data_IF_789480650779
#
_entry.id   IF_789480650779
#
_cell.length_a   1.000
_cell.length_b   1.000
_cell.length_c   1.000
_cell.angle_alpha   90.00
_cell.angle_beta   90.00
_cell.angle_gamma   90.00
#
_symmetry.space_group_name_H-M   'P 1'
#
loop_
_entity.id
_entity.type
_entity.pdbx_description
1 polymer ?
#
# COMPACT_ATOMS: atom_id res chain seq x y z
N UNK A 1 -3.31 5.22 30.13
CA UNK A 1 -4.65 4.55 29.31
C UNK A 1 -3.80 2.96 28.89
N UNK A 2 -5.08 2.02 29.49
CA UNK A 2 -4.82 0.96 29.03
C UNK A 2 -4.78 0.03 27.98
N UNK A 3 -4.64 -1.06 27.25
CA UNK A 3 -4.63 -1.53 26.13
C UNK A 3 -6.16 -1.46 25.68
N UNK A 4 -7.13 -2.14 26.64
CA UNK A 4 -8.45 -2.41 27.14
C UNK A 4 -8.94 -0.73 26.34
N UNK A 5 -8.95 -0.02 26.52
CA UNK A 5 -9.28 1.66 26.40
C UNK A 5 -8.86 2.22 24.97
N UNK A 6 -7.82 1.52 24.53
CA UNK A 6 -7.46 1.70 23.51
C UNK A 6 -7.69 0.82 22.00
N UNK A 7 -8.71 -0.02 22.64
CA UNK A 7 -9.49 -1.00 21.44
C UNK A 7 -11.05 -0.15 21.37
N UNK A 8 -11.29 0.26 22.56
CA UNK A 8 -12.81 0.92 22.52
C UNK A 8 -12.86 2.21 21.51
N UNK A 9 -11.41 2.63 21.62
CA UNK A 9 -11.21 4.10 20.84
C UNK A 9 -10.93 3.72 19.11
N UNK A 10 -10.60 2.16 18.92
CA UNK A 10 -10.34 1.86 17.34
C UNK A 10 -11.42 1.20 16.66
N UNK A 11 -13.02 0.99 17.36
CA UNK A 11 -13.85 0.72 16.88
C UNK A 11 -14.62 1.95 16.62
N UNK A 12 -14.41 2.36 15.20
CA UNK A 12 -15.33 3.31 14.87
C UNK A 12 -16.88 2.66 13.98
N UNK A 13 -17.71 3.42 14.65
CA UNK A 13 -19.03 3.34 13.93
C UNK A 13 -20.19 3.13 14.87
N UNK A 14 -20.49 3.55 16.08
CA UNK A 14 -22.01 3.75 16.40
C UNK A 14 -21.77 5.40 17.28
N UNK A 15 -22.12 6.40 16.64
CA UNK A 15 -22.28 7.86 17.32
C UNK A 15 -23.79 7.34 18.19
N UNK A 16 -24.11 7.35 19.47
CA UNK A 16 -24.81 7.40 20.19
C UNK A 16 -26.00 8.23 20.57
N UNK A 17 -26.87 7.78 21.00
CA UNK A 17 -27.90 8.35 22.22
C UNK A 17 -27.55 7.32 23.33
N UNK A 18 -27.36 7.61 24.44
CA UNK A 18 -27.40 7.50 25.89
C UNK A 18 -27.43 8.66 27.56
N UNK A 19 -28.51 9.14 27.09
CA UNK A 19 -28.67 9.67 28.88
C UNK A 19 -29.88 8.46 29.32
N UNK A 20 -29.11 7.99 30.33
CA UNK A 20 -29.93 7.21 30.75
C UNK A 20 -28.62 6.66 32.01
N UNK A 21 -29.03 6.50 33.88
CA UNK A 21 -30.35 6.86 34.17
C UNK A 21 -31.21 5.82 34.97
N UNK A 22 -30.83 4.57 34.56
CA UNK A 22 -31.69 3.25 34.84
C UNK A 22 -30.78 2.67 36.15
N UNK A 23 -31.30 1.52 36.77
CA UNK A 23 -31.29 1.41 37.81
C UNK A 23 -30.08 -0.13 38.23
N UNK A 24 -30.19 -0.52 36.68
CA UNK A 24 -29.44 -1.97 36.53
C UNK A 24 -28.13 -1.77 36.08
N UNK A 25 -27.34 0.04 35.86
CA UNK A 25 -25.93 0.24 35.59
C UNK A 25 -24.76 0.41 37.12
N UNK A 26 -25.70 -0.49 37.91
CA UNK A 26 -24.87 -0.73 39.35
C UNK A 26 -25.11 -1.80 39.74
N UNK A 27 -23.75 -2.83 38.92
CA UNK A 27 -23.40 -4.27 39.37
C UNK A 27 -22.13 -4.06 39.59
N UNK A 28 -21.33 -4.00 40.58
CA UNK A 28 -20.29 -4.14 40.79
C UNK A 28 -20.51 -5.68 41.33
N UNK A 29 -20.11 -6.23 40.76
CA UNK A 29 -19.33 -8.10 41.13
C UNK A 29 -19.66 -8.91 39.81
N UNK A 30 -19.76 -8.58 38.53
CA UNK A 30 -19.84 -9.67 37.63
C UNK A 30 -18.64 -9.70 36.73
N UNK A 31 -18.14 -8.66 36.67
CA UNK A 31 -16.80 -8.44 35.90
C UNK A 31 -15.88 -9.49 36.09
N UNK A 32 -15.24 -9.87 37.63
CA UNK A 32 -14.36 -10.85 37.81
C UNK A 32 -14.80 -12.45 37.29
N UNK A 33 -16.32 -12.64 37.46
CA UNK A 33 -16.78 -13.76 37.00
C UNK A 33 -16.71 -14.22 35.26
N UNK A 34 -16.80 -12.98 34.28
CA UNK A 34 -17.32 -13.01 33.69
C UNK A 34 -15.62 -13.35 32.47
N UNK A 35 -14.08 -12.69 33.13
CA UNK A 35 -13.12 -12.78 32.64
C UNK A 35 -12.47 -14.24 33.21
N UNK A 36 -13.30 -14.73 34.51
CA UNK A 36 -12.77 -16.10 34.79
C UNK A 36 -13.09 -16.97 33.55
N UNK A 37 -14.47 -16.69 33.27
CA UNK A 37 -15.01 -17.84 32.15
C UNK A 37 -14.65 -17.41 30.99
N UNK A 38 -13.91 -16.32 30.86
CA UNK A 38 -13.49 -15.95 29.27
C UNK A 38 -11.55 -17.29 29.39
N UNK A 39 -10.93 -16.82 30.22
CA UNK A 39 -9.89 -17.68 30.37
C UNK A 39 -9.85 -19.19 30.84
N UNK A 40 -10.96 -20.16 30.65
CA UNK A 40 -11.51 -20.84 31.59
C UNK A 40 -11.44 -21.86 30.06
N UNK A 41 -11.58 -21.52 28.62
CA UNK A 41 -11.66 -21.87 27.40
C UNK A 41 -9.99 -22.28 26.82
N UNK A 42 -9.22 -22.94 27.56
CA UNK A 42 -7.98 -23.51 26.85
C UNK A 42 -8.95 -24.61 26.32
N UNK A 43 -9.17 -24.79 25.26
CA UNK A 43 -9.44 -26.04 24.23
C UNK A 43 -7.93 -26.94 24.22
N UNK A 44 -7.11 -27.48 24.83
CA UNK A 44 -5.89 -28.10 24.81
C UNK A 44 -6.03 -29.53 23.40
N UNK A 45 -5.33 -29.14 22.70
CA UNK A 45 -5.26 -29.89 21.54
C UNK A 45 -5.40 -29.48 20.22
N UNK A 46 -5.73 -27.91 19.94
CA UNK A 46 -5.55 -27.54 18.34
C UNK A 46 -4.98 -26.19 18.42
N UNK A 47 -3.56 -26.17 18.01
CA UNK A 47 -2.67 -24.91 17.77
C UNK A 47 -2.93 -24.31 16.17
N UNK A 48 -4.40 -23.80 16.78
CA UNK A 48 -5.26 -23.12 15.77
C UNK A 48 -4.61 -21.76 15.68
N UNK A 49 -3.74 -21.56 14.35
CA UNK A 49 -3.44 -20.01 14.28
C UNK A 49 -4.06 -18.93 14.45
N UNK A 50 -4.59 -18.24 15.90
CA UNK A 50 -4.91 -17.12 15.86
C UNK A 50 -4.60 -16.05 14.79
N UNK A 51 -5.71 -16.04 13.97
CA UNK A 51 -5.83 -14.78 13.22
C UNK A 51 -5.47 -13.66 13.59
N UNK A 52 -4.57 -13.48 13.38
CA UNK A 52 -3.73 -11.92 14.29
C UNK A 52 -4.22 -11.03 13.35
N UNK A 53 -4.90 -10.04 13.97
CA UNK A 53 -5.26 -8.40 13.72
C UNK A 53 -4.30 -8.21 13.04
N UNK A 54 -3.35 -8.20 11.78
CA UNK A 54 -2.17 -7.45 11.43
C UNK A 54 -2.54 -6.38 10.83
N UNK A 55 -3.85 -5.91 10.37
CA UNK A 55 -4.00 -4.50 10.56
C UNK A 55 -4.06 -3.54 11.61
N UNK A 56 -4.59 -3.71 12.64
CA UNK A 56 -4.77 -3.22 14.19
C UNK A 56 -3.06 -3.43 14.72
N UNK A 57 -2.90 -4.19 14.56
CA UNK A 57 -1.16 -4.43 15.09
C UNK A 57 -0.58 -3.64 14.27
N UNK A 58 -0.20 -3.59 13.05
CA UNK A 58 0.61 -2.50 12.13
C UNK A 58 0.33 -0.60 12.33
N UNK A 59 -1.00 -0.65 12.66
CA UNK A 59 -1.42 0.58 13.13
C UNK A 59 -0.95 0.74 14.84
N UNK A 60 -0.82 -0.05 15.70
CA UNK A 60 -0.36 0.45 16.98
C UNK A 60 1.14 0.12 16.58
N UNK A 61 1.91 -0.15 15.37
CA UNK A 61 3.43 -0.05 15.66
C UNK A 61 3.67 1.09 15.24
N UNK A 62 3.22 1.70 14.25
CA UNK A 62 3.26 2.94 13.82
C UNK A 62 2.90 4.23 15.08
N UNK A 63 1.71 4.06 15.54
CA UNK A 63 1.76 5.27 16.80
C UNK A 63 2.29 4.77 17.91
N UNK A 64 3.12 3.79 17.99
CA UNK A 64 4.39 3.17 18.79
C UNK A 64 5.58 4.55 17.95
N UNK A 65 6.13 4.50 17.34
CA UNK A 65 6.77 5.01 16.68
C UNK A 65 6.75 6.77 16.67
N UNK A 66 5.57 6.81 16.34
CA UNK A 66 5.37 8.40 16.29
C UNK A 66 4.97 9.18 17.73
N UNK A 67 4.54 8.15 18.90
CA UNK A 67 4.72 8.44 20.24
C UNK A 67 5.95 8.67 21.10
N UNK A 68 7.09 7.97 20.13
CA UNK A 68 8.71 8.14 20.83
C UNK A 68 9.04 9.37 19.76
N UNK A 69 8.67 10.33 18.24
CA UNK A 69 9.05 10.53 17.42
C UNK A 69 8.47 12.20 17.68
N UNK A 70 6.91 12.20 17.73
CA UNK A 70 6.25 13.15 17.85
C UNK A 70 6.00 13.66 19.16
N UNK A 71 5.75 12.58 20.03
CA UNK A 71 5.37 12.90 21.14
C UNK A 71 3.90 12.16 21.48
N UNK A 72 3.39 11.76 22.42
CA UNK A 72 2.04 10.91 23.16
C UNK A 72 0.70 12.01 22.38
N UNK A 73 -0.05 11.14 21.52
CA UNK A 73 -0.77 11.83 21.04
C UNK A 73 -2.55 10.97 20.64
N UNK A 74 -3.51 11.17 21.18
CA UNK A 74 -4.55 10.50 20.55
C UNK A 74 -4.59 9.83 18.52
N UNK A 75 -4.32 8.85 18.06
CA UNK A 75 -4.63 9.01 17.04
C UNK A 75 -5.84 8.04 16.44
N UNK A 76 -6.66 8.26 15.48
CA UNK A 76 -7.40 7.67 15.08
C UNK A 76 -7.33 7.25 13.25
N UNK A 77 -8.15 6.30 12.95
CA UNK A 77 -7.75 5.53 12.31
C UNK A 77 -7.91 6.49 11.31
N UNK A 78 -7.48 6.78 9.74
CA UNK A 78 -8.14 7.36 8.91
C UNK A 78 -9.30 6.29 8.23
N UNK A 79 -10.44 7.24 7.79
CA UNK A 79 -11.43 6.76 6.80
C UNK A 79 -10.89 5.67 6.09
N UNK A 80 -11.86 4.73 5.55
CA UNK A 80 -11.37 3.74 4.53
C UNK A 80 -11.64 4.32 2.99
N UNK A 81 -11.34 5.26 2.64
CA UNK A 81 -11.44 6.23 1.35
C UNK A 81 -10.71 6.28 0.33
N UNK A 82 -10.10 6.68 -0.70
CA UNK A 82 -9.13 6.85 -1.60
C UNK A 82 -8.23 8.49 -0.50
N UNK A 83 -7.05 8.06 -0.47
CA UNK A 83 -6.04 9.21 -0.14
C UNK A 83 -5.51 9.35 -0.96
N UNK A 84 -4.86 10.94 -1.11
CA UNK A 84 -4.66 11.52 -1.96
C UNK A 84 -3.10 11.77 -1.45
N UNK A 85 -1.72 10.96 -1.76
CA UNK A 85 -0.90 11.52 -1.22
C UNK A 85 0.56 12.11 -1.90
N UNK A 86 1.16 12.80 -1.50
CA UNK A 86 2.44 13.66 -2.30
C UNK A 86 3.26 13.01 -2.38
N UNK A 87 4.23 12.47 -3.19
CA UNK A 87 5.11 12.11 -3.84
C UNK A 87 6.19 12.60 -2.85
N UNK A 88 6.54 13.65 -2.88
CA UNK A 88 7.82 14.63 -1.90
C UNK A 88 7.72 14.21 -0.67
N UNK A 89 6.15 14.94 0.12
CA UNK A 89 6.11 14.62 1.37
C UNK A 89 6.12 12.96 1.72
N UNK A 90 6.13 11.63 0.78
CA UNK A 90 6.13 10.46 1.10
C UNK A 90 7.76 10.15 1.15
N UNK A 91 8.62 10.56 0.31
CA UNK A 91 9.77 10.56 0.49
C UNK A 91 10.36 11.32 1.39
N UNK A 92 9.94 12.19 1.84
CA UNK A 92 11.19 13.13 3.18
C UNK A 92 10.51 11.76 4.30
N UNK A 93 8.81 11.32 4.34
CA UNK A 93 8.55 10.59 5.60
C UNK A 93 9.38 9.29 5.41
N UNK A 94 9.15 8.58 4.33
CA UNK A 94 10.34 7.73 3.83
C UNK A 94 11.90 7.45 4.57
N UNK A 95 12.75 8.43 4.31
CA UNK A 95 13.92 9.33 3.84
C UNK A 95 13.91 9.45 5.85
N UNK A 96 12.92 9.90 6.60
CA UNK A 96 12.69 9.84 8.22
C UNK A 96 12.83 8.13 8.94
N UNK A 97 12.22 7.48 8.44
CA UNK A 97 12.29 6.00 8.73
C UNK A 97 12.52 5.19 8.05
N UNK A 98 13.87 5.05 7.14
CA UNK A 98 14.26 4.21 6.33
C UNK A 98 14.12 2.69 7.10
N UNK A 99 14.61 2.10 8.41
CA UNK A 99 14.32 1.32 8.67
C UNK A 99 13.26 0.74 8.80
N UNK A 100 12.35 1.04 8.89
CA UNK A 100 10.51 0.83 8.96
C UNK A 100 10.26 0.52 7.82
N UNK A 101 10.62 1.56 6.86
CA UNK A 101 9.65 1.58 5.67
C UNK A 101 10.71 -0.26 4.63
N UNK A 102 11.92 0.31 4.73
CA UNK A 102 12.73 -1.28 4.19
C UNK A 102 12.30 -2.20 5.06
N UNK A 103 12.21 -2.41 6.12
CA UNK A 103 11.42 -3.92 7.29
C UNK A 103 9.78 -3.66 5.97
N UNK A 104 8.70 -2.88 5.98
CA UNK A 104 7.82 -3.29 5.07
C UNK A 104 7.62 -3.73 3.95
N UNK A 105 8.98 -3.27 3.48
CA UNK A 105 8.91 -3.33 2.38
C UNK A 105 9.61 -4.97 1.80
N UNK A 106 10.18 -5.83 2.67
CA UNK A 106 10.50 -7.00 2.73
C UNK A 106 9.23 -7.74 2.68
N UNK A 107 8.49 -7.34 3.33
CA UNK A 107 7.05 -8.24 3.39
C UNK A 107 6.13 -8.60 1.97
N UNK A 108 6.03 -9.59 1.75
CA UNK A 108 4.95 -10.03 0.97
C UNK A 108 3.87 -9.98 1.07
N UNK A 109 3.10 -9.63 2.34
CA UNK A 109 1.83 -9.79 2.68
C UNK A 109 1.94 -9.44 4.00
N UNK A 110 0.82 -8.31 4.35
CA UNK A 110 0.77 -7.39 5.38
C UNK A 110 1.79 -8.32 6.81
N UNK A 111 2.42 -7.54 7.45
CA UNK A 111 2.80 -7.85 8.55
C UNK A 111 2.17 -6.81 9.89
N UNK A 112 2.20 -6.80 11.22
CA UNK A 112 1.51 -6.68 12.58
C UNK A 112 2.92 -5.45 12.42
N UNK A 113 3.94 -5.24 11.80
CA UNK A 113 5.08 -4.18 11.70
C UNK A 113 5.57 -3.22 10.51
N UNK A 114 4.30 -3.65 10.04
CA UNK A 114 4.32 -3.15 8.91
C UNK A 114 3.96 -1.21 9.16
N UNK A 115 4.55 -0.15 8.39
CA UNK A 115 4.53 1.18 8.11
C UNK A 115 2.93 1.52 7.97
N UNK A 116 2.03 1.29 9.11
CA UNK A 116 0.92 1.52 8.04
C UNK A 116 0.30 2.91 7.33
N UNK A 117 0.11 2.71 5.40
CA UNK A 117 0.38 3.60 4.93
C UNK A 117 0.39 4.84 4.79
N UNK A 118 -1.59 4.65 5.15
CA UNK A 118 -2.33 6.04 5.20
C UNK A 118 -2.30 6.55 6.70
N UNK A 119 -1.97 5.79 7.57
CA UNK A 119 -1.93 6.16 8.82
C UNK A 119 -0.34 6.80 9.24
N UNK A 120 0.70 6.13 9.04
CA UNK A 120 2.06 6.82 9.09
C UNK A 120 2.08 8.00 7.95
N UNK A 121 1.42 8.25 6.98
CA UNK A 121 1.29 9.74 6.22
C UNK A 121 0.47 10.97 6.77
N UNK A 122 -0.67 10.76 7.26
CA UNK A 122 -1.35 11.80 7.38
C UNK A 122 -1.07 11.95 9.10
N UNK A 123 -0.70 10.76 10.17
CA UNK A 123 0.31 11.87 11.04
C UNK A 123 1.84 12.38 10.94
N UNK A 124 2.01 11.68 10.35
CA UNK A 124 3.54 12.44 9.67
C UNK A 124 3.19 14.02 9.41
N UNK A 125 2.28 14.31 8.15
CA UNK A 125 1.71 15.70 7.94
C UNK A 125 1.50 16.41 9.69
N UNK A 126 0.46 15.65 10.64
CA UNK A 126 0.05 16.49 11.64
C UNK A 126 0.91 16.76 12.62
N UNK A 127 2.12 15.54 12.78
CA UNK A 127 3.41 15.75 13.60
C UNK A 127 4.83 16.42 13.31
N UNK A 128 4.52 16.59 12.09
CA UNK A 128 6.23 17.38 11.85
C UNK A 128 6.55 18.58 12.44
N UNK A 129 7.15 18.98 12.65
CA UNK A 129 7.49 20.33 13.20
C UNK A 129 8.36 20.76 12.37
N UNK A 130 8.70 22.23 12.40
CA UNK A 130 9.59 23.53 11.63
C UNK A 130 10.18 24.02 12.92
N UNK A 131 11.62 24.09 13.23
CA UNK A 131 11.80 25.12 13.94
C UNK A 131 11.42 26.40 13.56
N UNK A 132 11.09 27.39 14.64
CA UNK A 132 10.23 28.61 14.22
C UNK A 132 12.10 29.54 14.16
N UNK A 133 12.13 29.78 12.75
CA UNK A 133 13.14 31.04 12.25
C UNK A 133 13.36 32.66 13.35
N UNK A 134 14.43 33.24 13.72
CA UNK A 134 13.98 34.03 14.91
C UNK A 134 13.94 35.34 13.98
N UNK A 135 13.79 35.08 12.48
CA UNK A 135 13.81 36.20 11.98
C UNK A 135 12.19 36.36 11.34
N UNK A 136 11.55 35.50 11.64
CA UNK A 136 10.10 34.89 11.30
C UNK A 136 9.11 35.55 12.35
N UNK A 137 10.09 35.56 13.78
CA UNK A 137 9.30 36.17 15.02
C UNK A 137 9.90 37.45 14.92
N UNK A 138 10.69 37.97 14.40
CA UNK A 138 10.95 39.38 14.26
C UNK A 138 10.02 40.11 13.23
N UNK A 139 9.43 39.47 12.23
CA UNK A 139 8.69 39.97 11.27
C UNK A 139 6.83 39.46 11.90
N UNK A 140 6.82 38.83 12.65
CA UNK A 140 5.51 38.86 13.36
C UNK A 140 4.98 39.81 14.69
N UNK A 141 6.52 39.96 14.82
CA UNK A 141 6.57 41.69 16.33
C UNK A 141 6.66 42.56 16.14
N UNK A 142 7.14 43.05 14.35
CA UNK A 142 7.02 44.21 13.67
C UNK A 142 5.90 44.32 13.01
N UNK A 143 4.79 44.57 13.71
CA UNK A 143 3.45 44.98 13.57
C UNK A 143 3.19 45.84 11.96
N UNK A 144 3.85 46.96 11.97
CA UNK A 144 3.92 48.01 11.12
C UNK A 144 4.47 47.87 10.40
N UNK A 145 5.57 47.01 10.17
CA UNK A 145 6.75 46.55 9.11
C UNK A 145 7.94 47.83 8.79
N UNK A 146 7.94 48.53 9.90
CA UNK A 146 9.11 49.56 10.16
C UNK A 146 10.10 48.93 10.10
N UNK A 147 10.43 47.91 10.82
CA UNK A 147 11.96 47.44 10.39
C UNK A 147 12.60 47.46 11.87
N UNK A 148 12.12 47.93 12.55
CA UNK A 148 12.39 48.62 14.38
C UNK A 148 11.63 47.70 15.14
N UNK A 149 12.17 46.96 16.03
CA UNK A 149 10.81 47.00 16.94
C UNK A 149 10.36 48.29 18.22
N UNK A 150 9.46 48.70 18.18
CA UNK A 150 9.12 49.98 18.81
C UNK A 150 8.93 49.20 20.47
N UNK A 151 8.92 49.81 21.78
CA UNK A 151 8.65 49.56 23.20
C UNK A 151 7.44 48.69 23.33
N UNK A 152 6.04 48.95 22.49
CA UNK A 152 5.10 47.93 22.47
C UNK A 152 4.98 46.85 21.77
N UNK A 153 6.14 46.94 20.53
CA UNK A 153 6.31 45.38 20.18
C UNK A 153 7.22 44.80 21.03
N UNK A 154 8.69 45.43 21.75
CA UNK A 154 9.55 44.66 22.53
C UNK A 154 8.59 44.00 23.69
N UNK A 155 7.41 44.92 24.40
CA UNK A 155 6.40 44.51 25.44
C UNK A 155 5.47 43.51 24.71
N UNK A 156 5.15 43.24 23.71
CA UNK A 156 4.34 42.17 22.78
C UNK A 156 5.91 40.50 22.88
N UNK A 157 6.39 40.89 22.29
CA UNK A 157 7.63 39.81 22.51
C UNK A 157 7.90 39.28 23.95
N UNK A 158 8.00 39.80 24.79
CA UNK A 158 8.37 39.46 26.12
C UNK A 158 6.98 38.99 26.98
N UNK A 159 5.66 39.35 26.41
CA UNK A 159 4.61 38.70 26.44
C UNK A 159 4.01 37.36 26.01
N UNK A 160 4.97 37.48 24.63
CA UNK A 160 4.95 36.10 24.38
C UNK A 160 6.13 35.00 25.08
N UNK A 161 7.23 35.70 25.28
CA UNK A 161 8.03 34.63 25.58
C UNK A 161 7.98 34.31 27.25
N UNK A 162 7.53 34.96 28.48
CA UNK A 162 7.58 34.87 29.36
C UNK A 162 6.11 34.76 30.43
N UNK A 163 6.32 33.89 30.95
CA UNK A 163 4.61 34.06 32.06
C UNK A 163 3.66 35.50 32.49
N UNK A 164 2.71 35.69 32.38
CA UNK A 164 2.11 36.68 32.57
C UNK A 164 1.44 36.74 34.18
N UNK A 165 1.66 37.60 34.95
CA UNK A 165 1.90 38.84 34.41
C UNK A 165 3.22 39.60 34.33
N UNK A 166 3.56 40.62 33.35
CA UNK A 166 5.15 40.95 33.05
C UNK A 166 5.21 41.62 34.32
N UNK A 167 7.01 41.34 35.08
CA UNK A 167 7.35 41.81 35.73
C UNK A 167 8.35 42.87 35.34
N UNK A 168 8.55 44.03 36.04
CA UNK A 168 9.66 45.11 35.58
C UNK A 168 10.73 44.50 35.23
N UNK A 169 10.96 43.52 36.23
CA UNK A 169 12.54 43.38 36.28
C UNK A 169 12.29 41.96 34.38
N UNK A 170 11.34 41.60 34.30
CA UNK A 170 11.35 40.94 33.03
C UNK A 170 12.10 41.35 31.61
N UNK A 171 11.20 42.98 31.64
CA UNK A 171 11.19 43.91 30.51
C UNK A 171 12.82 44.62 30.99
N UNK A 172 13.31 44.99 32.04
CA UNK A 172 14.68 45.79 31.91
C UNK A 172 15.74 44.52 31.81
N UNK A 173 15.42 43.35 32.36
CA UNK A 173 16.35 42.06 31.75
C UNK A 173 16.61 42.34 30.09
N UNK A 174 15.83 41.87 29.48
CA UNK A 174 15.40 42.04 27.79
C UNK A 174 15.96 42.95 27.37
N UNK A 175 15.42 43.98 27.56
CA UNK A 175 15.92 45.14 27.12
C UNK A 175 17.64 45.53 27.28
N UNK A 176 18.11 45.19 28.21
CA UNK A 176 19.35 45.19 28.79
C UNK A 176 20.38 44.15 28.06
N UNK A 177 19.81 43.00 27.36
CA UNK A 177 20.24 41.94 26.69
C UNK A 177 20.16 42.65 24.88
N UNK A 178 19.17 43.46 24.87
CA UNK A 178 19.24 44.21 23.69
C UNK A 178 20.17 45.39 23.66
N UNK A 179 20.47 46.30 24.16
CA UNK A 179 21.53 46.97 24.70
C UNK A 179 22.93 46.46 24.37
N UNK A 180 23.22 45.58 25.66
CA UNK A 180 24.40 44.59 25.72
C UNK A 180 24.57 44.05 23.79
N UNK A 181 23.98 43.65 23.30
CA UNK A 181 24.23 43.25 21.77
C UNK A 181 24.35 44.06 20.93
N UNK A 182 23.81 45.36 21.24
CA UNK A 182 23.97 46.35 20.24
C UNK A 182 25.64 47.00 20.25
N UNK A 183 26.15 46.79 21.28
CA UNK A 183 27.41 47.40 21.44
C UNK A 183 28.42 46.20 20.72
N UNK A 184 28.43 45.30 20.91
CA UNK A 184 29.09 44.38 19.90
C UNK A 184 29.02 44.06 18.74
N UNK A 185 27.97 45.06 17.79
CA UNK A 185 27.65 44.80 16.79
C UNK A 185 27.47 46.04 15.79
N UNK A 186 28.13 46.46 14.97
CA UNK A 186 27.65 47.31 14.01
C UNK A 186 26.36 47.03 12.80
N UNK A 187 25.45 47.39 13.01
CA UNK A 187 23.96 46.94 12.40
C UNK A 187 24.12 47.92 11.40
N UNK A 188 24.85 47.84 9.74
CA UNK A 188 24.94 48.51 8.62
C UNK A 188 23.74 49.39 8.20
N UNK A 189 22.77 48.51 8.21
CA UNK A 189 21.27 49.32 7.96
C UNK A 189 20.99 50.57 8.94
N UNK A 190 21.45 50.75 10.16
CA UNK A 190 21.78 52.00 10.43
C UNK A 190 21.96 53.41 10.38
N UNK A 191 22.34 53.13 9.22
CA UNK A 191 23.68 54.41 8.24
C UNK A 191 22.77 54.74 7.32
N UNK A 192 21.60 54.19 7.01
CA UNK A 192 20.76 54.24 5.61
C UNK A 192 19.09 54.89 6.06
N UNK A 193 19.46 54.86 7.71
CA UNK A 193 17.70 55.18 8.51
C UNK A 193 17.60 57.12 8.31
N UNK A 194 16.51 56.94 7.98
CA UNK A 194 16.15 58.60 8.03
C UNK A 194 15.69 58.67 9.92
N UNK A 195 15.97 59.74 10.00
CA UNK A 195 15.39 60.52 11.56
C UNK A 195 14.05 60.12 11.75
N UNK A 196 13.07 60.07 10.61
CA UNK A 196 11.39 59.57 10.83
C UNK A 196 11.51 58.58 11.29
N UNK A 197 12.62 57.26 10.61
CA UNK A 197 12.43 56.38 10.69
C UNK A 197 12.79 55.32 12.00
N UNK A 198 13.31 56.30 12.80
CA UNK A 198 14.06 55.58 13.85
C UNK A 198 12.91 55.69 15.14
N UNK A 199 13.03 54.63 15.70
CA UNK A 199 11.93 54.52 16.93
C UNK A 199 12.78 55.55 18.33
N UNK A 200 11.47 56.54 18.62
CA UNK A 200 11.73 56.84 20.00
C UNK A 200 11.61 56.60 21.14
N UNK A 201 12.83 55.53 21.63
CA UNK A 201 12.03 54.75 22.92
C UNK A 201 12.10 55.82 23.90
N UNK A 202 11.11 55.30 24.93
CA UNK A 202 11.04 55.63 26.35
C UNK A 202 12.33 56.03 27.30
N UNK A 203 12.84 55.03 26.94
CA UNK A 203 14.44 54.80 27.38
C UNK A 203 15.32 55.03 26.61
N UNK A 204 15.78 56.38 26.71
CA UNK A 204 16.62 57.09 25.84
C UNK A 204 18.50 56.21 25.75
N UNK A 205 18.58 55.24 26.47
CA UNK A 205 19.90 54.47 26.43
C UNK A 205 19.20 53.32 25.39
N UNK A 206 18.12 52.67 24.93
CA UNK A 206 17.83 51.63 24.28
C UNK A 206 18.38 52.32 22.75
N UNK A 207 18.81 51.15 21.90
CA UNK A 207 19.51 50.88 20.68
C UNK A 207 17.99 50.22 19.83
N UNK A 208 18.07 50.87 18.27
CA UNK A 208 17.31 50.72 17.66
C UNK A 208 17.41 48.95 17.36
N UNK A 209 15.93 48.67 17.54
CA UNK A 209 15.41 47.23 17.57
C UNK A 209 15.71 46.62 16.21
N UNK A 210 16.55 46.64 15.19
CA UNK A 210 16.57 45.83 13.82
C UNK A 210 16.26 44.54 14.22
N UNK A 211 16.26 44.11 12.92
CA UNK A 211 16.17 42.80 12.22
C UNK A 211 17.26 42.53 12.46
N UNK A 212 18.25 43.22 11.82
CA UNK A 212 19.64 42.82 12.22
C UNK A 212 20.23 42.08 13.36
N UNK A 213 20.15 43.42 14.31
CA UNK A 213 20.65 43.15 15.55
C UNK A 213 19.79 41.85 16.44
N UNK A 214 18.55 41.88 15.75
CA UNK A 214 17.77 40.71 16.67
C UNK A 214 18.03 38.99 16.07
N UNK A 215 18.70 39.41 14.80
CA UNK A 215 18.69 37.94 14.14
C UNK A 215 20.26 37.68 14.59
N UNK A 216 21.61 38.32 14.56
CA UNK A 216 22.83 38.10 14.52
C UNK A 216 23.38 38.27 16.69
N UNK A 217 22.50 38.59 17.55
CA UNK A 217 22.30 38.64 18.80
C UNK A 217 22.42 37.15 19.38
N UNK A 218 23.33 36.67 19.68
CA UNK A 218 23.14 34.86 19.64
C UNK A 218 22.67 34.92 20.85
N UNK A 219 22.75 35.76 21.95
CA UNK A 219 22.17 35.68 23.18
C UNK A 219 20.09 36.23 23.59
N UNK A 220 19.63 37.08 22.04
CA UNK A 220 18.59 36.90 21.62
C UNK A 220 18.32 35.69 21.07
N UNK A 221 18.71 35.19 19.75
CA UNK A 221 18.75 34.38 19.12
C UNK A 221 18.17 32.72 19.75
N UNK A 222 19.31 32.55 21.03
CA UNK A 222 19.25 31.68 21.82
C UNK A 222 17.87 31.56 22.72
N UNK A 223 17.73 32.89 23.45
CA UNK A 223 16.38 33.17 24.26
C UNK A 223 15.14 32.26 23.47
N UNK A 224 14.65 33.60 21.61
CA UNK A 224 13.78 33.26 21.36
C UNK A 224 13.91 32.02 20.47
N UNK A 225 15.01 30.80 20.37
CA UNK A 225 14.55 29.17 20.39
C UNK A 225 14.26 29.07 21.15
N UNK A 226 14.33 28.73 22.55
CA UNK A 226 14.13 28.51 23.94
C UNK A 226 12.84 28.68 24.19
N UNK A 227 12.36 29.93 23.83
CA UNK A 227 10.43 30.19 24.43
C UNK A 227 9.51 29.80 23.78
N UNK A 228 10.15 29.90 22.28
CA UNK A 228 9.19 29.63 21.21
C UNK A 228 9.14 28.30 20.50
N UNK A 229 7.81 27.56 20.93
CA UNK A 229 7.57 26.06 20.31
C UNK A 229 8.11 25.70 18.85
N UNK A 230 8.46 24.90 18.64
CA UNK A 230 8.25 24.58 16.79
C UNK A 230 7.17 24.56 16.59
N UNK A 231 7.10 25.20 15.48
CA UNK A 231 5.35 24.99 14.51
C UNK A 231 5.28 24.19 13.68
N UNK A 232 3.98 23.60 13.16
CA UNK A 232 3.63 22.51 12.78
C UNK A 232 4.23 22.68 10.68
N UNK A 233 4.84 22.11 10.25
CA UNK A 233 5.06 22.11 9.00
C UNK A 233 4.21 22.11 7.95
N UNK A 234 3.15 21.57 8.24
CA UNK A 234 1.88 21.54 7.65
C UNK A 234 0.88 21.99 8.53
N UNK A 235 0.07 23.10 7.75
CA UNK A 235 -1.63 23.22 7.99
C UNK A 235 -2.10 21.83 8.17
N UNK A 236 -3.57 21.28 9.00
CA UNK A 236 -4.39 20.53 9.01
C UNK A 236 -5.66 21.15 9.45
N UNK A 237 -6.91 20.44 9.23
CA UNK A 237 -8.04 20.60 9.57
C UNK A 237 -8.60 18.81 9.72
N UNK A 238 -9.10 18.61 11.23
CA UNK A 238 -9.67 17.31 11.34
C UNK A 238 -11.25 17.20 10.40
N UNK A 239 -11.68 16.10 9.49
CA UNK A 239 -13.05 16.19 8.82
C UNK A 239 -13.33 14.93 9.95
N UNK A 240 -14.97 15.19 9.86
CA UNK A 240 -15.69 14.16 10.19
C UNK A 240 -15.75 13.28 9.21
N UNK A 241 -16.58 12.16 9.58
CA UNK A 241 -17.09 10.95 8.55
C UNK A 241 -18.04 11.52 7.72
N UNK A 242 -18.68 12.72 7.37
CA UNK A 242 -19.75 13.15 7.10
C UNK A 242 -19.97 12.70 5.37
N UNK A 243 -18.87 12.46 4.85
CA UNK A 243 -18.82 12.26 3.17
C UNK A 243 -18.28 11.09 3.36
N UNK A 244 -18.25 9.71 4.48
CA UNK A 244 -18.05 8.44 3.97
C UNK A 244 -19.28 7.86 4.54
N UNK A 245 -18.73 6.38 4.00
CA UNK A 245 -19.61 5.61 4.17
C UNK A 245 -18.87 4.21 4.53
N UNK A 246 -18.78 3.57 5.23
CA UNK A 246 -18.04 1.70 5.16
C UNK A 246 -18.65 0.73 5.64
N UNK A 247 -19.86 0.14 5.14
CA UNK A 247 -20.17 -1.29 5.57
C UNK A 247 -19.85 -2.48 5.35
N UNK A 248 -19.58 -3.60 6.31
CA UNK A 248 -19.15 -4.42 5.87
C UNK A 248 -20.50 -5.81 5.84
N UNK A 249 -20.78 -5.64 4.32
CA UNK A 249 -21.59 -7.24 3.98
C UNK A 249 -21.19 -8.34 4.53
N UNK A 250 -22.16 -8.76 5.01
CA UNK A 250 -21.83 -10.59 5.46
C UNK A 250 -23.19 -11.16 5.00
N UNK A 251 -23.17 -12.35 4.97
CA UNK A 251 -24.31 -13.10 4.38
C UNK A 251 -26.09 -13.18 4.70
N UNK A 252 -26.14 -12.59 5.90
CA UNK A 252 -27.51 -12.21 6.10
C UNK A 252 -27.79 -11.10 5.25
N UNK A 253 -28.83 -12.33 4.80
CA UNK A 253 -29.90 -10.90 3.43
C UNK A 253 -30.42 -9.65 3.31
N UNK A 254 -31.33 -10.06 4.36
CA UNK A 254 -32.38 -8.85 5.34
C UNK A 254 -31.42 -7.65 5.83
N UNK A 255 -30.24 -7.88 6.95
CA UNK A 255 -29.14 -7.12 7.12
C UNK A 255 -28.45 -6.40 6.07
N UNK A 256 -27.83 -6.73 5.30
CA UNK A 256 -27.51 -6.42 3.55
C UNK A 256 -28.74 -5.28 2.68
N UNK A 257 -29.67 -5.90 2.91
CA UNK A 257 -30.88 -5.16 2.00
C UNK A 257 -31.17 -3.62 3.21
N UNK A 258 -30.96 -3.63 4.22
CA UNK A 258 -31.30 -3.00 4.78
C UNK A 258 -30.02 -1.66 5.12
N UNK A 259 -28.58 -2.37 5.02
CA UNK A 259 -27.38 -1.25 4.81
C UNK A 259 -27.56 -0.91 3.60
N UNK A 260 -27.80 -1.09 2.10
CA UNK A 260 -27.46 -0.97 0.93
C UNK A 260 -29.17 0.43 0.91
N UNK A 261 -30.03 -0.01 1.47
CA UNK A 261 -30.83 1.06 1.59
C UNK A 261 -30.67 2.32 2.18
N UNK A 262 -29.94 2.25 3.17
CA UNK A 262 -29.38 3.22 4.55
C UNK A 262 -28.56 3.86 3.37
N UNK A 263 -27.73 3.25 2.51
CA UNK A 263 -27.23 4.12 1.21
C UNK A 263 -27.62 4.85 0.68
N UNK A 264 -28.65 4.15 -0.47
CA UNK A 264 -29.88 4.87 -1.00
C UNK A 264 -30.30 5.78 -0.51
N UNK A 265 -30.55 5.80 0.82
CA UNK A 265 -31.36 7.32 1.45
C UNK A 265 -30.53 8.33 1.67
N UNK A 266 -29.18 8.07 2.27
CA UNK A 266 -28.49 8.66 2.79
C UNK A 266 -26.96 8.65 1.99
N UNK A 267 -27.15 9.17 0.61
CA UNK A 267 -25.69 8.97 -0.53
C UNK A 267 -24.31 9.78 0.18
N UNK A 268 -23.68 9.02 0.28
CA UNK A 268 -21.78 8.94 0.24
C UNK A 268 -21.47 9.66 -0.28
N UNK A 269 -20.44 10.31 -0.67
CA UNK A 269 -19.35 10.38 -1.89
C UNK A 269 -18.65 9.53 -2.00
N UNK A 270 -18.16 8.62 -0.86
CA UNK A 270 -17.08 7.34 -0.77
C UNK A 270 -18.11 6.62 0.22
N UNK A 271 -17.96 5.40 -0.89
CA UNK A 271 -19.15 4.17 -0.41
C UNK A 271 -18.26 2.81 -0.84
N UNK A 272 -17.29 2.55 0.94
CA UNK A 272 -16.80 1.20 0.87
C UNK A 272 -18.17 -0.06 1.29
N UNK A 273 -17.59 -1.01 0.57
CA UNK A 273 -18.42 -2.15 0.74
C UNK A 273 -17.16 -3.42 1.12
N UNK A 274 -17.51 -3.87 2.30
CA UNK A 274 -16.12 -4.99 2.26
C UNK A 274 -16.80 -6.02 2.77
N UNK A 275 -16.43 -7.13 1.70
CA UNK A 275 -16.77 -8.93 1.79
C UNK A 275 -16.78 -8.70 3.27
N UNK A 276 -17.34 -9.25 3.65
CA UNK A 276 -17.60 -10.20 5.14
C UNK A 276 -18.41 -11.59 4.58
N UNK A 277 -18.75 -11.90 3.23
CA UNK A 277 -19.67 -12.68 3.21
C UNK A 277 -19.04 -14.30 3.23
N UNK A 278 -19.64 -15.42 3.72
CA UNK A 278 -19.50 -16.46 4.12
C UNK A 278 -19.88 -17.00 2.79
N UNK A 279 -19.25 -17.34 1.50
CA UNK A 279 -19.27 -17.80 0.44
C UNK A 279 -19.45 -19.11 0.02
N UNK A 280 -19.57 -20.26 1.36
CA UNK A 280 -20.01 -21.28 1.18
C UNK A 280 -21.44 -21.60 1.58
N UNK A 281 -22.26 -20.89 1.85
CA UNK A 281 -23.42 -20.42 2.31
C UNK A 281 -24.03 -20.38 0.84
N UNK A 282 -25.45 -20.82 0.69
CA UNK A 282 -26.72 -21.29 -0.91
C UNK A 282 -27.16 -18.85 -0.42
N UNK A 283 -27.20 -18.81 0.41
CA UNK A 283 -27.52 -17.02 0.84
C UNK A 283 -26.76 -16.25 0.04
N UNK A 284 -25.46 -16.53 0.02
CA UNK A 284 -24.21 -16.17 -0.34
C UNK A 284 -24.58 -15.41 -1.56
N UNK A 285 -25.50 -16.42 -2.64
CA UNK A 285 -26.12 -16.30 -4.12
C UNK A 285 -26.78 -14.83 -3.95
N UNK A 286 -27.63 -14.90 -3.44
CA UNK A 286 -28.62 -14.32 -3.00
C UNK A 286 -28.10 -12.57 -2.92
N UNK A 287 -27.03 -12.68 -1.70
CA UNK A 287 -26.29 -11.55 -1.42
C UNK A 287 -25.68 -10.72 -2.83
N UNK A 288 -24.89 -11.13 -3.53
CA UNK A 288 -23.98 -11.18 -4.49
C UNK A 288 -25.51 -10.08 -5.86
N UNK A 289 -26.57 -11.10 -6.09
CA UNK A 289 -27.58 -10.32 -6.96
C UNK A 289 -28.06 -9.29 -6.36
N UNK A 290 -28.29 -9.42 -4.90
CA UNK A 290 -28.34 -7.80 -4.25
C UNK A 290 -27.70 -6.67 -4.67
N UNK A 291 -26.23 -7.30 -3.77
CA UNK A 291 -25.06 -6.26 -4.63
C UNK A 291 -24.88 -5.68 -5.83
N UNK A 292 -24.70 -6.45 -6.61
CA UNK A 292 -25.25 -6.17 -8.15
C UNK A 292 -26.68 -5.53 -8.51
N UNK A 293 -27.53 -5.76 -8.68
CA UNK A 293 -28.93 -4.36 -8.30
C UNK A 293 -28.34 -2.89 -7.80
N UNK A 294 -28.00 -3.73 -6.63
CA UNK A 294 -27.22 -1.99 -5.91
C UNK A 294 -26.10 -0.46 -6.66
N UNK A 295 -25.07 -1.74 -7.34
CA UNK A 295 -23.99 -1.10 -7.92
C UNK A 295 -24.58 -0.72 -9.51
N UNK A 296 -25.83 -1.31 -10.03
CA UNK A 296 -26.10 -1.40 -11.28
C UNK A 296 -27.24 -0.36 -11.16
N UNK A 297 -27.92 0.00 -10.02
CA UNK A 297 -29.17 0.97 -9.80
C UNK A 297 -28.17 2.58 -9.49
N UNK A 298 -27.48 2.56 -8.65
CA UNK A 298 -26.60 3.51 -8.17
C UNK A 298 -25.65 4.08 -9.67
N UNK A 299 -24.73 3.20 -10.09
CA UNK A 299 -23.73 3.30 -10.98
C UNK A 299 -24.42 2.55 -12.58
N UNK A 300 -25.47 3.11 -13.10
CA UNK A 300 -26.02 2.35 -14.67
C UNK A 300 -25.01 2.52 -15.65
N UNK A 301 -24.00 3.39 -15.66
CA UNK A 301 -23.21 3.15 -16.72
C UNK A 301 -21.99 2.78 -16.55
N UNK A 302 -21.95 1.58 -17.38
CA UNK A 302 -20.48 0.53 -17.15
C UNK A 302 -19.26 1.53 -17.22
N UNK A 303 -18.29 1.38 -16.58
CA UNK A 303 -17.12 1.84 -16.55
C UNK A 303 -16.16 1.28 -17.85
N UNK A 304 -15.22 2.13 -18.68
CA UNK A 304 -14.35 1.60 -19.49
C UNK A 304 -13.61 0.54 -19.56
N UNK A 305 -13.25 0.37 -17.93
CA UNK A 305 -12.52 -0.79 -17.37
C UNK A 305 -13.53 -2.13 -17.12
N UNK A 306 -14.49 -2.15 -17.09
CA UNK A 306 -15.18 -3.37 -17.62
C UNK A 306 -15.58 -4.33 -18.77
N UNK A 307 -15.56 -5.56 -18.53
CA UNK A 307 -15.74 -5.96 -19.81
C UNK A 307 -17.12 -5.94 -20.45
N UNK A 308 -17.53 -6.08 -21.82
CA UNK A 308 -18.27 -5.98 -22.32
C UNK A 308 -19.37 -6.84 -21.95
N UNK A 309 -20.49 -6.96 -21.95
CA UNK A 309 -21.92 -7.48 -21.54
C UNK A 309 -21.97 -8.45 -21.81
N UNK A 310 -21.05 -9.54 -22.87
CA UNK A 310 -21.26 -10.73 -23.46
C UNK A 310 -19.77 -11.30 -22.94
N UNK A 311 -19.01 -10.62 -22.00
CA UNK A 311 -17.47 -11.11 -21.66
C UNK A 311 -17.38 -11.07 -20.67
N UNK A 312 -17.10 -12.16 -19.57
CA UNK A 312 -17.02 -12.72 -18.70
C UNK A 312 -15.43 -13.08 -18.79
N UNK A 313 -14.66 -12.96 -17.21
CA UNK A 313 -13.50 -13.34 -16.63
C UNK A 313 -13.05 -14.53 -16.11
N UNK A 314 -12.64 -15.18 -17.45
CA UNK A 314 -12.99 -17.02 -17.54
C UNK A 314 -12.10 -17.88 -16.45
N UNK A 315 -10.88 -17.17 -16.06
CA UNK A 315 -9.95 -17.30 -14.88
C UNK A 315 -10.12 -16.41 -13.69
N UNK A 316 -10.62 -16.87 -12.59
CA UNK A 316 -10.13 -16.22 -11.41
C UNK A 316 -8.90 -16.00 -11.36
N UNK A 317 -8.22 -17.39 -11.41
CA UNK A 317 -6.65 -17.37 -11.11
C UNK A 317 -5.32 -17.53 -11.82
N UNK A 318 -4.29 -17.13 -11.69
CA UNK A 318 -3.61 -16.97 -12.37
C UNK A 318 -3.11 -18.75 -12.88
N UNK A 319 -3.20 -19.00 -11.77
CA UNK A 319 -2.68 -20.91 -12.28
C UNK A 319 -3.41 -21.54 -12.94
N UNK A 320 -4.89 -21.21 -13.01
CA UNK A 320 -5.84 -22.17 -14.05
C UNK A 320 -5.76 -20.88 -15.37
N UNK A 321 -5.85 -20.25 -15.67
CA UNK A 321 -5.02 -19.36 -16.82
C UNK A 321 -3.69 -19.56 -17.42
N UNK A 322 -2.65 -20.21 -16.90
CA UNK A 322 -1.68 -20.81 -17.01
C UNK A 322 -1.72 -21.92 -17.80
N UNK A 323 -2.41 -23.03 -16.63
CA UNK A 323 -2.80 -24.52 -16.98
C UNK A 323 -3.44 -24.80 -18.35
N UNK A 324 -4.92 -23.69 -18.41
CA UNK A 324 -5.31 -23.47 -19.72
C UNK A 324 -4.49 -23.45 -20.71
N UNK A 325 -4.18 -22.32 -20.69
CA UNK A 325 -2.58 -21.83 -21.62
C UNK A 325 -1.92 -22.85 -22.71
N UNK A 326 -1.33 -23.98 -21.67
CA UNK A 326 -0.18 -25.08 -21.76
C UNK A 326 -1.39 -26.09 -22.12
N UNK A 327 -2.37 -26.46 -21.58
CA UNK A 327 -3.43 -26.95 -22.59
C UNK A 327 -3.55 -27.01 -24.34
N UNK A 328 -4.33 -25.77 -24.06
CA UNK A 328 -4.42 -24.92 -25.40
C UNK A 328 -3.72 -25.04 -26.12
N UNK A 329 -2.35 -25.12 -26.01
CA UNK A 329 -0.72 -25.12 -26.98
C UNK A 329 -0.52 -26.13 -26.78
N UNK A 330 -0.19 -27.43 -26.52
CA UNK A 330 -0.35 -29.00 -26.41
C UNK A 330 -1.39 -28.89 -27.40
N UNK A 331 -2.64 -28.85 -27.26
CA UNK A 331 -4.23 -29.16 -28.43
C UNK A 331 -3.53 -28.47 -29.31
N UNK A 332 -3.12 -27.59 -29.56
CA UNK A 332 -3.04 -26.94 -31.07
C UNK A 332 -1.64 -27.43 -31.67
N UNK A 333 -0.45 -27.83 -30.69
CA UNK A 333 0.57 -28.41 -31.45
C UNK A 333 0.11 -29.71 -31.75
N UNK A 334 -0.62 -30.60 -31.03
CA UNK A 334 -1.16 -31.71 -31.76
C UNK A 334 -1.75 -31.85 -33.50
N UNK A 335 -2.56 -30.84 -33.06
CA UNK A 335 -3.47 -30.07 -33.98
C UNK A 335 -2.92 -30.23 -35.52
N UNK A 336 -1.62 -29.30 -35.49
CA UNK A 336 -0.81 -28.97 -36.34
C UNK A 336 -0.19 -29.85 -36.89
N UNK A 337 0.27 -30.99 -35.61
CA UNK A 337 0.87 -31.99 -35.98
C UNK A 337 0.16 -33.28 -36.74
N UNK A 338 -1.01 -33.18 -36.56
CA UNK A 338 -2.10 -34.31 -37.08
C UNK A 338 -2.33 -33.89 -38.34
N UNK A 339 -2.67 -32.55 -38.11
CA UNK A 339 -2.64 -32.18 -39.79
C UNK A 339 -1.68 -31.76 -40.72
N UNK A 340 -0.35 -32.06 -40.31
CA UNK A 340 0.63 -32.26 -41.07
C UNK A 340 0.73 -33.57 -41.94
N UNK A 341 0.58 -35.04 -40.86
CA UNK A 341 0.11 -36.23 -40.71
C UNK A 341 -0.85 -36.15 -41.97
N UNK A 342 -1.73 -35.57 -41.98
CA UNK A 342 -2.95 -35.92 -43.37
C UNK A 342 -2.79 -35.36 -44.51
N UNK A 343 -2.03 -34.36 -44.41
CA UNK A 343 -1.32 -33.53 -45.71
C UNK A 343 -0.60 -34.27 -46.64
N UNK A 344 0.35 -34.96 -45.71
CA UNK A 344 1.53 -36.26 -45.94
C UNK A 344 1.09 -37.12 -46.66
N UNK A 345 -0.14 -37.94 -45.82
CA UNK A 345 -1.07 -38.85 -46.34
C UNK A 345 -1.55 -38.48 -47.80
N UNK A 346 -2.36 -37.93 -47.88
CA UNK A 346 -2.89 -37.23 -49.18
C UNK A 346 -2.25 -37.11 -50.37
N UNK A 347 -0.61 -36.44 -49.81
CA UNK A 347 0.16 -36.16 -51.01
C UNK A 347 0.74 -37.49 -51.46
N UNK A 348 1.31 -38.49 -50.57
CA UNK A 348 1.31 -39.92 -50.54
C UNK A 348 0.17 -40.29 -51.36
N UNK A 349 -0.55 -40.58 -51.13
CA UNK A 349 -1.87 -40.81 -51.66
C UNK A 349 -2.10 -40.75 -53.40
N UNK A 350 -1.96 -39.44 -53.31
CA UNK A 350 -2.11 -38.70 -54.67
C UNK A 350 -0.36 -39.00 -55.76
N UNK A 351 0.32 -39.01 -55.05
CA UNK A 351 1.73 -39.31 -55.89
C UNK A 351 1.87 -40.96 -55.55
N UNK A 352 1.32 -41.80 -55.12
CA UNK A 352 1.26 -43.19 -55.22
C UNK A 352 1.64 -43.99 -56.09
N UNK A 353 0.80 -43.61 -57.29
CA UNK A 353 0.62 -44.38 -58.83
C UNK A 353 1.95 -43.91 -59.21
N UNK A 354 2.59 -42.42 -59.32
CA UNK A 354 3.19 -42.17 -60.07
C UNK A 354 4.53 -42.72 -59.13
N UNK A 355 4.92 -42.69 -57.86
CA UNK A 355 5.78 -43.56 -57.06
C UNK A 355 6.07 -44.83 -57.15
N UNK A 356 4.72 -45.67 -57.48
CA UNK A 356 5.01 -47.05 -57.51
C UNK A 356 4.89 -47.25 -59.43
N UNK A 357 5.08 -46.81 -59.84
CA UNK A 357 5.60 -46.94 -61.19
C UNK A 357 7.25 -46.62 -61.55
N UNK A 358 7.56 -45.47 -60.80
CA UNK A 358 8.85 -45.20 -60.22
C UNK A 358 9.72 -46.45 -60.01
N UNK A 359 9.24 -47.22 -58.74
CA UNK A 359 9.37 -48.09 -58.00
C UNK A 359 9.85 -49.65 -59.06
N UNK A 360 8.46 -49.55 -59.98
CA UNK A 360 8.35 -50.83 -60.76
C UNK A 360 9.27 -50.21 -61.83
N UNK A 361 9.80 -49.17 -62.54
CA UNK A 361 10.75 -49.27 -63.08
C UNK A 361 12.45 -49.41 -62.42
N UNK A 362 12.87 -48.78 -61.41
CA UNK A 362 13.33 -49.30 -60.88
C UNK A 362 13.85 -50.98 -60.32
N UNK A 363 13.00 -51.67 -59.69
CA UNK A 363 12.96 -52.68 -59.61
C UNK A 363 13.28 -54.36 -61.06
N UNK A 364 12.89 -53.41 -61.68
CA UNK A 364 13.05 -54.08 -63.59
C UNK A 364 14.31 -53.59 -63.60
N UNK A 365 15.03 -52.62 -63.57
CA UNK A 365 16.50 -52.91 -63.61
C UNK A 365 17.43 -53.80 -62.59
N UNK A 366 17.11 -53.66 -61.60
CA UNK A 366 17.69 -54.52 -60.77
C UNK A 366 17.44 -56.05 -61.10
N UNK A 367 16.27 -56.41 -61.98
CA UNK A 367 16.41 -57.63 -62.15
C UNK A 367 16.54 -58.14 -63.50
N UNK A 368 16.90 -56.84 -64.33
CA UNK A 368 17.97 -56.92 -65.61
C UNK A 368 19.41 -57.38 -65.23
N UNK A 369 19.58 -57.11 -64.30
CA UNK A 369 20.82 -57.04 -63.62
C UNK A 369 21.41 -58.74 -63.17
N UNK A 370 20.80 -59.03 -62.53
CA UNK A 370 20.51 -60.64 -61.60
C UNK A 370 20.53 -61.64 -63.02
N UNK A 371 19.83 -61.45 -64.27
CA UNK A 371 19.64 -62.49 -65.00
C UNK A 371 20.98 -62.90 -66.36
N UNK A 372 22.07 -61.74 -66.22
CA UNK A 372 23.30 -61.36 -67.16
C UNK A 372 23.88 -62.91 -66.37
N UNK A 373 23.84 -63.38 -65.29
CA UNK A 373 24.95 -64.42 -64.62
C UNK A 373 24.97 -65.36 -63.88
N UNK A 374 23.74 -66.49 -64.09
CA UNK A 374 23.41 -67.92 -64.31
C UNK A 374 22.70 -68.66 -65.61
N UNK A 375 23.58 -69.35 -66.30
CA UNK A 375 22.51 -70.16 -67.48
C UNK A 375 23.50 -71.81 -66.08
N UNK A 376 22.95 -72.70 -66.68
CA UNK A 376 22.99 -73.31 -65.53
C UNK A 376 23.27 -75.01 -66.06
N UNK A 377 23.84 -75.68 -65.48
CA UNK A 377 24.32 -77.20 -65.32
C UNK A 377 23.98 -78.12 -64.24
N UNK A 378 22.85 -78.85 -64.27
CA UNK A 378 21.99 -79.65 -63.99
C UNK A 378 22.83 -81.57 -63.52
N UNK A 379 22.51 -81.52 -61.95
CA UNK A 379 21.55 -82.77 -61.75
C UNK A 379 21.93 -83.47 -60.17
N UNK A 380 21.13 -84.34 -59.88
CA UNK A 380 21.50 -83.96 -57.92
C UNK A 380 21.40 -85.53 -56.80
N UNK A 381 20.53 -85.87 -56.46
CA UNK A 381 21.18 -85.33 -54.56
C UNK A 381 21.00 -86.46 -53.94
N UNK A 382 21.63 -86.32 -52.43
CA UNK A 382 21.11 -87.12 -51.35
C UNK A 382 22.31 -86.18 -50.15
N UNK A 383 21.60 -86.23 -48.88
CA UNK A 383 20.45 -87.03 -48.02
C UNK A 383 20.86 -86.74 -46.90
N UNK A 384 19.89 -85.60 -45.97
CA UNK A 384 19.44 -86.22 -44.24
C UNK A 384 20.71 -85.39 -43.81
N UNK A 385 19.71 -84.53 -43.04
CA UNK A 385 19.98 -83.75 -41.25
C UNK A 385 21.56 -83.33 -40.85
N UNK A 386 20.87 -81.88 -40.22
CA UNK A 386 20.97 -82.06 -38.87
C UNK A 386 21.18 -80.27 -38.40
N UNK A 387 20.19 -79.61 -37.20
CA UNK A 387 20.67 -78.43 -35.96
C UNK A 387 21.81 -78.73 -35.52
N UNK A 388 21.86 -77.05 -35.13
CA UNK A 388 21.37 -76.63 -34.55
C UNK A 388 22.02 -74.85 -34.63
N UNK A 389 21.01 -73.72 -34.13
CA UNK A 389 21.61 -72.84 -33.81
C UNK A 389 22.56 -72.18 -32.88
N UNK A 390 23.34 -71.09 -33.00
CA UNK A 390 22.91 -69.90 -31.89
C UNK A 390 23.28 -68.34 -32.87
N UNK A 391 22.37 -67.64 -32.43
CA UNK A 391 23.01 -66.05 -31.68
C UNK A 391 23.86 -65.44 -32.34
N UNK A 392 23.51 -64.19 -32.88
CA UNK A 392 23.55 -62.66 -31.95
C UNK A 392 24.17 -61.19 -32.16
N UNK A 393 23.61 -60.44 -31.84
CA UNK A 393 24.18 -59.14 -31.71
C UNK A 393 23.91 -58.08 -33.28
N UNK A 394 23.83 -56.75 -33.27
CA UNK A 394 23.96 -56.26 -32.01
C UNK A 394 23.57 -54.30 -32.98
N UNK A 395 22.72 -53.96 -33.14
CA UNK A 395 23.27 -52.12 -32.95
C UNK A 395 22.57 -51.37 -32.30
N UNK A 396 23.02 -50.65 -31.46
CA UNK A 396 22.81 -49.48 -30.69
C UNK A 396 22.14 -48.37 -31.71
N UNK A 397 21.62 -47.18 -31.72
CA UNK A 397 21.82 -46.18 -32.33
C UNK A 397 20.83 -44.87 -31.19
N UNK A 398 21.75 -44.60 -30.76
CA UNK A 398 21.52 -42.68 -29.71
C UNK A 398 21.17 -42.31 -30.82
N UNK A 399 20.31 -41.40 -30.39
CA UNK A 399 19.60 -39.99 -30.68
C UNK A 399 19.45 -38.88 -29.92
N UNK A 400 19.81 -37.70 -29.97
CA UNK A 400 19.97 -36.29 -28.99
C UNK A 400 18.97 -35.57 -29.49
N UNK A 401 18.38 -34.54 -28.30
CA UNK A 401 17.97 -33.59 -28.01
C UNK A 401 17.75 -32.84 -28.68
N UNK A 402 16.72 -32.03 -28.96
CA UNK A 402 16.38 -30.59 -28.80
C UNK A 402 15.38 -29.70 -28.43
N UNK A 403 15.44 -29.03 -27.01
CA UNK A 403 15.10 -27.79 -26.43
C UNK A 403 14.72 -26.43 -27.76
N UNK A 404 12.93 -26.40 -27.53
CA UNK A 404 13.06 -25.11 -28.05
C UNK A 404 12.17 -24.17 -26.88
N UNK A 405 12.48 -22.90 -26.58
CA UNK A 405 12.02 -21.95 -25.56
C UNK A 405 11.80 -20.86 -27.43
N UNK A 406 10.46 -20.13 -27.23
CA UNK A 406 10.11 -19.46 -27.50
C UNK A 406 8.77 -18.56 -26.67
N UNK A 407 9.16 -17.43 -25.50
CA UNK A 407 8.24 -16.35 -25.71
C UNK A 407 7.72 -15.64 -26.70
N UNK A 408 6.77 -14.81 -26.80
CA UNK A 408 6.42 -13.72 -27.23
C UNK A 408 4.97 -13.49 -27.12
N UNK A 409 4.87 -11.91 -26.37
CA UNK A 409 3.45 -11.29 -26.21
C UNK A 409 2.02 -11.54 -25.87
#
# INVERSE_FOLDING_TARGET
MSDEDFLRLVSIGETRENVGGFPWERIDGENEKAKEKANEYTIEGWQGRQLLDTFGDSLRHVNHIYNKEFGFQARKVPGHMPHMIDKNIMFELQNRFPKEWDATSSHKIRSSTDMQYAFAYYYYLMGVTIATSVEEIFNQMDTDHSGILSDREIRTLAARMYDLPLYLETLTGLEAMLTNCSHNQSDPTLLTLSEDQKENYYDKSMPQVTKHLFTHCDAIEQLVKSKFKPKLKYKYIPSDDADITFKMIHTNVSHVVGQLDDIRKHPKKFICLNDNIDHSRDEAKTVKAILQDFYESLLPIPSQFELPRDYRNRFLHMRELREWRIYRDQLRFWTHVALIVLVLLAVISFLGDKIDALKRKWSSRKRRRRRTSSSPDSTPPTSVSSSPSPESKDSQSTFVVWDDVTETV
#
